data_IF_636857993045
#
_entry.id   IF_636857993045
#
_cell.length_a   1.000
_cell.length_b   1.000
_cell.length_c   1.000
_cell.angle_alpha   90.00
_cell.angle_beta   90.00
_cell.angle_gamma   90.00
#
_symmetry.space_group_name_H-M   'P 1'
#
loop_
_entity.id
_entity.type
_entity.pdbx_description
1 polymer ?
#
# COMPACT_ATOMS: atom_id res chain seq x y z
N UNK A 1 -43.43 -3.92 -27.95
CA UNK A 1 -43.92 -3.37 -29.46
C UNK A 1 -44.03 -1.84 -29.25
N UNK A 2 -43.10 -1.37 -29.69
CA UNK A 2 -43.30 0.49 -29.87
C UNK A 2 -44.03 0.41 -31.18
N UNK A 3 -45.26 1.46 -30.98
CA UNK A 3 -46.08 2.09 -31.48
C UNK A 3 -45.27 3.33 -31.88
N UNK A 4 -45.05 3.30 -33.37
CA UNK A 4 -44.83 4.47 -34.44
C UNK A 4 -45.96 5.47 -34.93
N UNK A 5 -46.18 6.71 -34.47
CA UNK A 5 -47.37 7.03 -35.20
C UNK A 5 -46.81 7.25 -36.80
N UNK A 6 -47.88 6.64 -37.52
CA UNK A 6 -47.70 6.99 -39.03
C UNK A 6 -48.75 8.38 -39.33
N UNK A 7 -48.12 9.48 -40.09
CA UNK A 7 -48.66 10.69 -39.94
C UNK A 7 -48.21 11.18 -40.88
N UNK A 8 -47.98 11.70 -42.40
CA UNK A 8 -47.75 12.86 -43.37
C UNK A 8 -46.41 13.40 -43.33
N UNK A 9 -45.51 12.47 -44.47
CA UNK A 9 -44.36 13.47 -44.29
C UNK A 9 -44.22 14.75 -45.46
N UNK A 10 -45.27 15.46 -45.52
CA UNK A 10 -45.62 16.16 -46.67
C UNK A 10 -45.56 17.96 -46.30
N UNK A 11 -45.59 17.95 -44.96
CA UNK A 11 -45.70 19.63 -44.27
C UNK A 11 -43.63 19.64 -44.18
N UNK A 12 -43.49 21.11 -44.51
CA UNK A 12 -41.63 21.41 -44.05
C UNK A 12 -42.11 21.67 -42.38
N UNK A 13 -40.90 20.64 -42.13
CA UNK A 13 -40.65 20.66 -41.09
C UNK A 13 -39.65 21.49 -40.47
N UNK A 14 -40.27 22.47 -40.11
CA UNK A 14 -39.14 23.76 -39.17
C UNK A 14 -38.84 23.06 -38.25
N UNK A 15 -37.67 22.90 -38.00
CA UNK A 15 -37.24 22.37 -36.98
C UNK A 15 -37.85 23.29 -35.66
N UNK A 16 -38.24 23.18 -34.28
CA UNK A 16 -38.96 24.46 -33.49
C UNK A 16 -37.31 24.09 -32.78
N UNK A 17 -36.22 25.28 -33.22
CA UNK A 17 -34.80 25.25 -32.35
C UNK A 17 -35.04 26.46 -31.36
N UNK A 18 -36.26 26.45 -30.68
CA UNK A 18 -36.65 27.48 -29.44
C UNK A 18 -35.97 26.23 -28.12
N UNK A 19 -36.68 25.36 -27.82
CA UNK A 19 -35.90 24.76 -26.95
C UNK A 19 -34.44 24.45 -26.77
N UNK A 20 -33.21 24.67 -27.46
CA UNK A 20 -32.05 24.79 -27.60
C UNK A 20 -31.43 25.59 -26.85
N UNK A 21 -32.05 26.55 -27.22
CA UNK A 21 -31.86 28.62 -26.09
C UNK A 21 -31.36 27.89 -24.56
N UNK A 22 -32.51 27.07 -24.37
CA UNK A 22 -32.66 26.97 -22.53
C UNK A 22 -31.16 26.38 -22.10
N UNK A 23 -31.04 25.40 -22.88
CA UNK A 23 -29.44 24.99 -22.24
C UNK A 23 -28.00 26.06 -21.96
N UNK A 24 -28.17 26.48 -23.06
CA UNK A 24 -27.21 28.08 -22.83
C UNK A 24 -27.02 28.99 -21.99
N UNK A 25 -28.17 28.68 -20.81
CA UNK A 25 -28.25 29.84 -19.88
C UNK A 25 -28.08 28.98 -18.66
N UNK A 26 -27.50 27.89 -18.60
CA UNK A 26 -27.76 27.08 -16.86
C UNK A 26 -26.52 27.72 -16.69
N UNK A 27 -25.18 27.96 -17.13
CA UNK A 27 -24.05 28.61 -16.77
C UNK A 27 -24.05 29.89 -16.50
N UNK A 28 -25.02 31.23 -17.02
CA UNK A 28 -25.45 31.95 -16.84
C UNK A 28 -25.83 32.58 -15.45
N UNK A 29 -26.08 31.78 -14.30
CA UNK A 29 -26.80 32.32 -13.27
C UNK A 29 -25.87 32.25 -12.20
N UNK A 30 -26.05 33.27 -11.08
CA UNK A 30 -25.02 33.56 -10.22
C UNK A 30 -24.88 32.12 -9.17
N UNK A 31 -26.28 31.01 -9.41
CA UNK A 31 -26.20 30.38 -8.31
C UNK A 31 -25.94 29.12 -8.99
N UNK A 32 -26.22 28.72 -10.38
CA UNK A 32 -25.29 27.74 -11.16
C UNK A 32 -23.77 28.17 -10.88
N UNK A 33 -22.94 28.86 -10.85
CA UNK A 33 -21.69 29.68 -10.71
C UNK A 33 -21.03 29.75 -8.89
N UNK A 34 -22.21 29.46 -8.22
CA UNK A 34 -22.25 29.43 -6.80
C UNK A 34 -22.05 27.76 -6.45
N UNK A 35 -22.83 27.20 -7.11
CA UNK A 35 -22.92 26.10 -6.73
C UNK A 35 -22.09 24.87 -7.27
N UNK A 36 -21.19 25.08 -8.59
CA UNK A 36 -20.20 24.95 -9.13
C UNK A 36 -18.77 25.02 -8.69
N UNK A 37 -18.74 26.27 -8.14
CA UNK A 37 -17.82 26.65 -7.10
C UNK A 37 -17.77 25.75 -5.90
N UNK A 38 -18.96 25.54 -5.44
CA UNK A 38 -19.39 25.10 -4.24
C UNK A 38 -18.70 23.56 -4.16
N UNK A 39 -19.19 22.51 -5.36
CA UNK A 39 -18.88 21.49 -6.23
C UNK A 39 -17.16 21.21 -6.28
N UNK A 40 -16.79 22.52 -7.01
CA UNK A 40 -15.53 22.44 -7.45
C UNK A 40 -14.54 22.06 -5.65
N UNK A 41 -15.06 23.01 -5.28
CA UNK A 41 -14.13 23.06 -3.50
C UNK A 41 -14.74 21.74 -2.64
N UNK A 42 -15.61 21.17 -3.03
CA UNK A 42 -15.89 20.10 -2.49
C UNK A 42 -14.70 18.91 -2.79
N UNK A 43 -14.84 19.03 -3.79
CA UNK A 43 -14.03 17.96 -5.16
C UNK A 43 -12.74 18.26 -4.86
N UNK A 44 -12.13 19.64 -4.91
CA UNK A 44 -10.57 19.91 -4.28
C UNK A 44 -10.70 19.48 -3.16
N UNK A 45 -10.93 20.05 -2.17
CA UNK A 45 -11.40 19.31 -0.76
C UNK A 45 -11.01 17.76 -0.49
N UNK A 46 -11.58 16.86 -1.02
CA UNK A 46 -11.90 15.75 -1.15
C UNK A 46 -10.54 15.26 -2.03
N UNK A 47 -9.63 15.49 -2.98
CA UNK A 47 -8.42 15.21 -3.52
C UNK A 47 -7.61 16.08 -2.57
N UNK A 48 -7.48 17.01 -2.02
CA UNK A 48 -6.59 17.65 -1.20
C UNK A 48 -6.37 16.70 0.18
N UNK A 49 -7.79 16.38 0.73
CA UNK A 49 -7.46 14.99 1.54
C UNK A 49 -7.38 13.67 1.44
N UNK A 50 -7.27 13.05 -0.19
CA UNK A 50 -6.63 11.98 -0.23
C UNK A 50 -5.38 11.98 -0.84
N UNK A 51 -5.31 13.02 -1.47
CA UNK A 51 -3.39 13.08 -1.89
C UNK A 51 -2.58 13.63 -0.88
N UNK A 52 -2.72 14.38 0.11
CA UNK A 52 -1.73 14.81 1.20
C UNK A 52 -2.04 13.47 1.89
N UNK A 53 -3.64 12.82 2.38
CA UNK A 53 -3.04 11.42 3.26
C UNK A 53 -2.37 10.16 3.00
N UNK A 54 -2.83 10.41 1.46
CA UNK A 54 -1.87 9.23 0.72
C UNK A 54 -0.37 9.52 0.41
N UNK A 55 -0.29 10.26 0.67
CA UNK A 55 1.45 11.39 0.13
C UNK A 55 2.17 10.60 1.58
N UNK A 56 1.51 11.60 3.07
CA UNK A 56 2.04 11.43 4.23
C UNK A 56 1.60 9.60 4.92
N UNK A 57 0.83 9.17 4.02
CA UNK A 57 0.84 7.52 4.57
C UNK A 57 1.77 6.92 3.37
N UNK A 58 2.02 7.03 2.33
CA UNK A 58 3.26 6.12 1.03
C UNK A 58 4.36 6.62 2.27
N UNK A 59 4.93 8.11 2.48
CA UNK A 59 6.21 8.09 2.90
C UNK A 59 6.25 7.19 4.26
N UNK A 60 5.05 7.33 5.24
CA UNK A 60 5.17 6.50 6.21
C UNK A 60 5.77 5.40 6.17
N UNK A 61 5.12 4.38 5.42
CA UNK A 61 4.99 3.22 4.49
C UNK A 61 6.52 2.56 4.05
N UNK A 62 6.92 3.77 3.16
CA UNK A 62 7.91 3.56 2.62
C UNK A 62 9.12 3.88 4.00
N UNK A 63 9.34 4.79 4.73
CA UNK A 63 9.73 4.84 5.88
C UNK A 63 9.84 3.37 6.93
N UNK A 64 8.42 2.69 7.10
CA UNK A 64 8.21 1.33 7.58
C UNK A 64 8.73 0.71 7.11
N UNK A 65 9.20 0.32 5.88
CA UNK A 65 9.46 -0.59 4.91
C UNK A 65 10.92 -0.36 5.33
N UNK A 66 11.95 0.49 4.94
CA UNK A 66 13.48 0.85 5.44
C UNK A 66 13.83 0.34 6.40
N UNK A 67 12.82 0.25 7.72
CA UNK A 67 13.12 -0.27 9.05
C UNK A 67 12.93 -1.60 9.37
N UNK A 68 11.87 -2.47 8.88
CA UNK A 68 11.16 -3.08 8.69
C UNK A 68 12.57 -3.99 7.43
N UNK A 69 13.28 -4.03 7.10
CA UNK A 69 14.39 -4.34 5.94
C UNK A 69 15.58 -4.03 6.92
N UNK A 70 16.00 -3.29 7.56
CA UNK A 70 17.37 -3.32 8.26
C UNK A 70 17.20 -3.94 9.73
N UNK A 71 15.94 -3.89 9.94
CA UNK A 71 15.57 -5.32 11.22
C UNK A 71 15.63 -6.50 10.98
N UNK A 72 15.29 -6.74 9.47
CA UNK A 72 15.49 -7.69 9.08
C UNK A 72 17.12 -8.50 9.19
N UNK A 73 17.69 -7.45 8.49
CA UNK A 73 19.20 -7.59 7.98
C UNK A 73 19.90 -7.87 9.55
N UNK A 74 19.40 -6.97 10.46
CA UNK A 74 20.02 -7.14 11.49
C UNK A 74 19.76 -8.52 12.52
N UNK A 75 18.27 -9.02 12.01
CA UNK A 75 18.07 -10.71 12.22
C UNK A 75 19.25 -11.70 11.96
N UNK A 76 19.40 -11.44 10.77
CA UNK A 76 20.08 -12.65 10.13
C UNK A 76 21.63 -12.45 10.61
N UNK A 77 22.10 -11.18 10.91
CA UNK A 77 23.34 -11.04 11.18
C UNK A 77 23.76 -11.90 12.85
N UNK A 78 22.43 -11.59 13.15
CA UNK A 78 22.44 -12.11 14.90
C UNK A 78 22.05 -13.75 14.90
N UNK A 79 21.65 -14.30 13.67
CA UNK A 79 21.45 -15.99 13.37
C UNK A 79 22.50 -16.13 13.17
N UNK A 80 23.49 -15.64 12.46
CA UNK A 80 24.53 -16.84 12.14
C UNK A 80 25.89 -16.13 13.22
N UNK A 81 25.81 -15.16 14.10
CA UNK A 81 26.99 -14.90 14.99
C UNK A 81 26.60 -15.64 16.57
N UNK A 82 25.12 -15.77 16.81
CA UNK A 82 24.65 -16.18 17.56
C UNK A 82 25.07 -17.71 18.40
N UNK A 83 25.00 -18.64 17.10
CA UNK A 83 25.36 -20.03 17.03
C UNK A 83 26.74 -20.27 16.95
N UNK A 84 27.70 -19.78 16.06
CA UNK A 84 28.92 -19.33 16.08
C UNK A 84 29.62 -18.77 17.44
N UNK A 85 29.38 -17.80 18.30
CA UNK A 85 29.75 -17.44 19.91
C UNK A 85 29.78 -19.18 20.20
N UNK A 86 28.25 -19.51 20.49
CA UNK A 86 27.07 -20.55 21.57
C UNK A 86 28.47 -21.60 20.89
N UNK A 87 28.92 -22.09 20.39
CA UNK A 87 29.52 -23.14 19.55
C UNK A 87 31.27 -22.90 20.20
N UNK A 88 31.62 -21.94 19.69
CA UNK A 88 33.15 -21.54 20.48
C UNK A 88 33.20 -21.44 21.92
N UNK A 89 32.07 -20.88 22.70
CA UNK A 89 31.66 -20.72 24.01
C UNK A 89 31.76 -22.40 24.38
N UNK A 90 31.33 -23.13 23.94
CA UNK A 90 31.18 -24.18 24.34
C UNK A 90 32.08 -25.59 24.09
N UNK A 91 32.97 -25.34 23.26
CA UNK A 91 34.12 -25.99 23.07
C UNK A 91 35.35 -25.12 24.38
N UNK A 92 35.12 -23.90 24.59
CA UNK A 92 36.09 -23.49 25.53
C UNK A 92 35.79 -23.85 26.88
N UNK A 93 34.51 -24.39 27.37
CA UNK A 93 34.13 -24.63 28.21
C UNK A 93 34.48 -25.87 28.87
N UNK A 94 34.73 -25.94 30.50
CA UNK A 94 35.65 -26.79 31.07
C UNK A 94 35.07 -27.84 31.80
N UNK A 95 33.54 -28.10 31.52
CA UNK A 95 32.97 -29.20 31.35
C UNK A 95 33.21 -30.41 30.19
N UNK A 96 33.60 -29.42 29.18
CA UNK A 96 33.59 -30.12 28.29
C UNK A 96 34.99 -31.13 27.86
N UNK A 97 36.12 -30.05 28.26
CA UNK A 97 37.35 -30.18 28.35
C UNK A 97 37.53 -31.54 28.99
N UNK A 98 37.05 -31.55 30.43
CA UNK A 98 37.10 -32.98 31.52
C UNK A 98 36.24 -34.00 31.37
N UNK A 99 35.35 -33.74 30.54
CA UNK A 99 34.73 -34.69 30.28
C UNK A 99 35.05 -35.39 28.45
N UNK A 100 36.05 -34.75 28.02
CA UNK A 100 37.11 -35.45 27.04
C UNK A 100 37.94 -36.06 27.60
N UNK A 101 38.63 -35.56 28.39
CA UNK A 101 39.60 -35.87 29.04
C UNK A 101 39.25 -37.39 29.81
N UNK A 102 38.27 -37.24 30.64
CA UNK A 102 37.68 -38.94 31.36
C UNK A 102 37.60 -39.53 30.05
N UNK A 103 37.02 -39.01 28.93
CA UNK A 103 36.69 -40.02 27.77
C UNK A 103 38.00 -41.05 27.31
N UNK A 104 38.71 -40.33 27.41
CA UNK A 104 40.11 -40.82 26.76
C UNK A 104 40.91 -41.52 28.06
N UNK A 105 41.09 -41.66 29.56
CA UNK A 105 41.30 -42.67 30.26
C UNK A 105 39.86 -43.78 30.09
N UNK A 106 39.49 -43.58 30.04
CA UNK A 106 38.36 -45.10 29.67
C UNK A 106 38.27 -46.08 28.51
N UNK A 107 38.54 -44.92 27.82
CA UNK A 107 39.46 -45.58 26.55
C UNK A 107 40.34 -46.25 26.90
N UNK A 108 41.31 -45.72 27.56
CA UNK A 108 42.54 -46.46 27.41
C UNK A 108 42.27 -47.88 28.45
N UNK A 109 41.64 -47.62 29.52
CA UNK A 109 41.71 -48.48 30.26
C UNK A 109 40.50 -50.14 29.71
N UNK A 110 39.71 -49.85 28.25
CA UNK A 110 39.05 -50.86 27.94
C UNK A 110 39.44 -51.12 26.52
N UNK A 111 40.38 -50.28 26.08
CA UNK A 111 41.82 -51.11 25.10
C UNK A 111 40.97 -50.80 23.81
N UNK A 112 40.13 -49.57 23.17
CA UNK A 112 39.13 -49.56 22.51
C UNK A 112 40.43 -48.70 21.13
#
# INVERSE_FOLDING_TARGET
MCNLPEGAFDAPLEPDLRPLTHEMLVWQSGEALATYIRGMLILRLAMNLYTLLSEVLMDGAAKAMVLLLDLARSMEALREDLPKKAVEDYNESPGLKMGLVRMGWVSLEYGY
#
